data_IF_558164244860
#
_entry.id   IF_558164244860
#
_cell.length_a   1.000
_cell.length_b   1.000
_cell.length_c   1.000
_cell.angle_alpha   90.00
_cell.angle_beta   90.00
_cell.angle_gamma   90.00
#
_symmetry.space_group_name_H-M   'P 1'
#
loop_
_entity.id
_entity.type
_entity.pdbx_description
1 polymer ?
#
# COMPACT_ATOMS: atom_id res chain seq x y z
N UNK A 1 -26.72 -6.21 -8.53
CA UNK A 1 -26.92 -6.59 -7.13
C UNK A 1 -26.42 -7.47 -5.79
N UNK A 2 -25.82 -8.70 -6.96
CA UNK A 2 -25.26 -9.65 -6.49
C UNK A 2 -23.80 -9.52 -5.28
N UNK A 3 -23.42 -8.77 -5.81
CA UNK A 3 -22.11 -7.99 -5.52
C UNK A 3 -22.34 -7.29 -3.93
N UNK A 4 -23.88 -7.03 -3.40
CA UNK A 4 -24.03 -6.00 -2.32
C UNK A 4 -23.81 -7.74 -1.15
N UNK A 5 -24.24 -8.06 -1.39
CA UNK A 5 -24.22 -9.76 0.10
C UNK A 5 -22.74 -10.10 0.24
N UNK A 6 -21.66 -10.11 -0.16
CA UNK A 6 -20.16 -9.81 0.11
C UNK A 6 -19.59 -8.75 1.30
N UNK A 7 -20.35 -7.95 0.29
CA UNK A 7 -20.11 -6.37 1.16
C UNK A 7 -21.04 -6.59 2.26
N UNK A 8 -22.03 -6.91 2.47
CA UNK A 8 -22.71 -6.79 3.69
C UNK A 8 -22.45 -7.85 4.73
N UNK A 9 -21.64 -9.02 4.28
CA UNK A 9 -21.19 -9.99 4.64
C UNK A 9 -19.78 -9.86 5.74
N UNK A 10 -19.06 -8.68 4.98
CA UNK A 10 -17.88 -8.43 5.64
C UNK A 10 -17.96 -6.91 6.83
N UNK A 11 -19.04 -6.18 6.11
CA UNK A 11 -19.43 -5.17 6.98
C UNK A 11 -19.92 -5.83 8.32
N UNK A 12 -20.71 -7.32 8.63
CA UNK A 12 -21.40 -7.63 9.99
C UNK A 12 -20.09 -8.00 10.33
N UNK A 13 -19.09 -8.44 9.58
CA UNK A 13 -17.96 -9.34 10.42
C UNK A 13 -16.92 -7.86 11.01
N UNK A 14 -16.52 -6.97 10.19
CA UNK A 14 -16.17 -5.92 10.85
C UNK A 14 -16.91 -5.64 11.97
N UNK A 15 -18.07 -5.05 12.18
CA UNK A 15 -18.51 -4.64 13.36
C UNK A 15 -18.24 -5.76 14.55
N UNK A 16 -18.43 -7.21 14.37
CA UNK A 16 -18.41 -8.34 15.52
C UNK A 16 -16.40 -8.27 16.01
N UNK A 17 -15.89 -7.53 15.16
CA UNK A 17 -14.24 -7.90 15.23
C UNK A 17 -14.11 -6.95 17.10
N UNK A 18 -13.75 -7.44 17.86
CA UNK A 18 -13.53 -6.28 18.79
C UNK A 18 -12.13 -5.60 18.63
N UNK A 19 -12.19 -4.57 19.42
CA UNK A 19 -10.84 -3.74 18.75
C UNK A 19 -9.75 -4.91 19.66
N UNK A 20 -8.23 -3.95 19.39
CA UNK A 20 -7.11 -4.99 19.65
C UNK A 20 -6.79 -4.51 21.21
N UNK A 21 -6.50 -5.64 21.64
CA UNK A 21 -6.67 -5.68 23.21
C UNK A 21 -6.09 -4.81 23.34
N UNK A 22 -4.20 -4.66 22.73
CA UNK A 22 -3.15 -3.41 22.78
C UNK A 22 -3.64 -2.30 22.56
N UNK A 23 -4.45 -2.14 21.63
CA UNK A 23 -5.39 -0.53 22.23
C UNK A 23 -5.99 -0.31 23.14
N UNK A 24 -6.81 -1.01 23.06
CA UNK A 24 -8.08 -0.87 24.75
C UNK A 24 -6.51 -0.90 26.05
N UNK A 25 -5.78 -1.94 26.09
CA UNK A 25 -4.22 -1.44 27.17
C UNK A 25 -3.75 -0.65 27.13
N UNK A 26 -2.81 0.16 25.93
CA UNK A 26 -2.28 1.11 25.78
C UNK A 26 -2.69 2.67 25.42
N UNK A 27 -3.99 2.12 25.24
CA UNK A 27 -4.23 3.91 24.23
C UNK A 27 -5.79 3.88 24.93
N UNK A 28 -6.54 2.77 24.83
CA UNK A 28 -7.77 3.34 25.90
C UNK A 28 -7.83 3.01 27.51
N UNK A 29 -6.61 2.50 27.84
CA UNK A 29 -6.50 2.45 28.98
C UNK A 29 -7.46 1.70 30.04
N UNK A 30 -7.80 0.81 29.42
CA UNK A 30 -8.97 -0.21 29.62
C UNK A 30 -8.67 -1.86 29.71
N UNK A 31 -8.22 -2.21 30.51
CA UNK A 31 -7.41 -3.39 30.78
C UNK A 31 -8.02 -4.66 31.31
N UNK A 32 -9.46 -4.62 31.82
CA UNK A 32 -10.96 -5.50 31.79
C UNK A 32 -11.25 -5.65 30.20
N UNK A 33 -11.50 -4.70 29.22
CA UNK A 33 -12.14 -4.76 28.39
C UNK A 33 -11.28 -5.40 27.66
N UNK A 34 -9.27 -4.88 27.61
CA UNK A 34 -8.57 -5.87 26.64
C UNK A 34 -8.05 -7.50 27.31
N UNK A 35 -8.35 -7.57 28.45
CA UNK A 35 -8.48 -8.73 28.75
C UNK A 35 -9.26 -9.84 28.48
N UNK A 36 -10.67 -9.30 28.80
CA UNK A 36 -12.09 -9.86 28.19
C UNK A 36 -12.03 -10.41 26.55
N UNK A 37 -11.51 -9.22 25.68
CA UNK A 37 -11.30 -9.31 24.06
C UNK A 37 -10.46 -10.17 23.54
N UNK A 38 -9.40 -10.77 24.72
CA UNK A 38 -8.10 -11.41 23.96
C UNK A 38 -8.93 -12.74 24.98
N UNK A 39 -9.71 -12.98 25.83
CA UNK A 39 -9.80 -14.18 26.23
C UNK A 39 -10.59 -14.68 25.54
N UNK A 40 -12.00 -13.63 24.85
CA UNK A 40 -12.84 -14.22 23.88
C UNK A 40 -12.23 -15.06 22.66
N UNK A 41 -10.32 -14.47 22.38
CA UNK A 41 -10.46 -14.51 20.95
C UNK A 41 -9.35 -15.64 20.99
N UNK A 42 -8.59 -15.42 22.38
CA UNK A 42 -7.74 -16.60 22.22
C UNK A 42 -7.99 -17.94 23.38
N UNK A 43 -9.34 -17.84 23.79
CA UNK A 43 -10.23 -19.03 24.34
C UNK A 43 -9.70 -19.35 25.56
N UNK A 44 -8.57 -18.38 26.06
CA UNK A 44 -7.88 -18.51 27.61
C UNK A 44 -8.73 -17.44 28.83
N UNK A 45 -8.20 -17.89 30.35
CA UNK A 45 -8.70 -16.64 30.76
C UNK A 45 -7.32 -15.97 31.30
N UNK A 46 -7.67 -14.70 31.04
CA UNK A 46 -6.48 -14.01 31.41
C UNK A 46 -7.01 -12.76 32.24
N UNK A 47 -6.47 -12.81 33.44
CA UNK A 47 -6.60 -12.06 34.77
C UNK A 47 -6.49 -11.25 34.23
N UNK A 48 -6.96 -9.65 34.75
CA UNK A 48 -6.63 -8.45 34.34
C UNK A 48 -6.02 -7.80 34.96
N UNK A 49 -4.55 -7.58 34.61
CA UNK A 49 -3.84 -6.81 35.26
C UNK A 49 -3.58 -5.48 35.35
N UNK A 50 -4.33 -4.67 35.89
CA UNK A 50 -4.51 -3.10 36.08
C UNK A 50 -3.55 -2.33 36.52
N UNK A 51 -2.55 -2.84 37.36
CA UNK A 51 -1.40 -2.07 37.81
C UNK A 51 -0.21 -1.82 36.98
N UNK A 52 0.50 -3.20 36.42
CA UNK A 52 1.08 -2.95 35.03
C UNK A 52 0.35 -2.27 33.51
N UNK A 53 -0.63 -2.11 33.77
CA UNK A 53 -1.60 -1.37 31.99
C UNK A 53 -1.25 0.11 32.55
N UNK A 54 -1.86 0.49 34.24
CA UNK A 54 -1.40 1.72 34.13
C UNK A 54 -0.35 2.51 34.52
N UNK A 55 0.80 1.22 34.97
CA UNK A 55 2.72 1.69 34.81
C UNK A 55 3.18 1.83 33.41
N UNK A 56 2.56 1.06 32.72
CA UNK A 56 3.20 1.25 30.82
C UNK A 56 2.16 2.36 29.96
N UNK A 57 0.89 2.37 30.58
CA UNK A 57 0.49 3.68 30.33
C UNK A 57 0.17 4.89 31.05
N UNK A 58 1.46 5.01 31.90
CA UNK A 58 1.65 6.10 32.65
C UNK A 58 3.46 6.63 31.64
N UNK A 59 4.06 5.25 31.86
CA UNK A 59 5.77 5.36 31.13
C UNK A 59 5.52 5.66 30.02
N UNK A 60 4.25 5.49 28.81
CA UNK A 60 3.52 5.69 27.42
C UNK A 60 3.15 7.30 27.25
N UNK A 61 2.98 8.04 28.67
CA UNK A 61 2.55 9.44 28.55
C UNK A 61 3.20 10.58 28.54
N UNK A 62 5.01 9.24 28.85
CA UNK A 62 5.56 11.17 28.37
C UNK A 62 6.71 10.55 26.60
N UNK A 63 5.80 9.79 26.33
CA UNK A 63 6.40 9.35 24.74
C UNK A 63 5.87 10.80 23.30
N UNK A 64 6.72 11.34 22.78
CA UNK A 64 7.05 12.30 21.83
C UNK A 64 5.93 12.35 20.67
N UNK A 65 5.10 13.56 20.57
CA UNK A 65 3.84 13.50 19.67
C UNK A 65 4.42 13.43 18.19
N UNK A 66 3.38 13.73 17.30
CA UNK A 66 3.83 13.47 15.31
C UNK A 66 4.83 14.37 15.27
N UNK A 67 4.85 15.51 15.76
CA UNK A 67 5.75 17.18 15.40
C UNK A 67 7.02 17.16 16.51
N UNK A 68 7.11 16.00 16.90
CA UNK A 68 8.24 16.13 18.13
C UNK A 68 9.67 16.14 17.17
N UNK A 69 10.58 16.30 17.66
CA UNK A 69 12.26 15.47 17.43
C UNK A 69 12.46 14.36 17.24
N UNK A 70 11.83 13.94 18.21
CA UNK A 70 12.29 12.42 18.40
C UNK A 70 11.56 11.61 17.84
N UNK A 71 10.41 11.73 17.26
CA UNK A 71 9.50 11.27 16.42
C UNK A 71 10.44 11.40 15.07
N UNK A 72 10.45 12.62 14.66
CA UNK A 72 11.37 12.77 13.13
C UNK A 72 12.34 11.67 13.20
N UNK A 73 13.19 11.73 14.15
CA UNK A 73 14.28 11.09 14.03
C UNK A 73 14.68 9.64 14.13
N UNK A 74 13.57 8.68 14.82
CA UNK A 74 12.95 7.43 14.63
C UNK A 74 12.46 6.96 13.85
N UNK A 75 11.50 8.23 13.37
CA UNK A 75 10.19 7.72 12.44
C UNK A 75 9.96 8.25 11.35
N UNK A 76 10.96 9.15 11.48
CA UNK A 76 10.68 10.11 9.81
C UNK A 76 11.25 10.06 9.04
N UNK A 77 11.96 9.15 8.60
CA UNK A 77 12.70 8.36 7.45
C UNK A 77 11.95 7.41 6.63
N UNK A 78 10.80 6.27 7.73
CA UNK A 78 10.15 5.74 7.29
C UNK A 78 8.73 5.95 7.37
N UNK A 79 8.19 7.38 7.63
CA UNK A 79 7.02 7.71 6.91
C UNK A 79 7.31 8.28 5.64
N UNK A 80 8.64 8.97 5.70
CA UNK A 80 9.01 9.33 3.99
C UNK A 80 9.08 7.91 2.92
N UNK A 81 9.74 7.32 3.82
CA UNK A 81 9.79 5.93 2.96
C UNK A 81 8.23 5.10 2.48
N UNK A 82 7.22 4.87 3.24
CA UNK A 82 6.18 4.63 3.24
C UNK A 82 5.06 5.90 2.39
N UNK A 83 5.10 6.74 2.64
CA UNK A 83 4.47 8.09 2.01
C UNK A 83 5.26 7.99 0.64
N UNK A 84 6.35 7.98 0.12
CA UNK A 84 6.99 7.86 -1.24
C UNK A 84 6.39 6.83 -1.94
N UNK A 85 6.46 5.45 -1.41
CA UNK A 85 6.22 4.74 -2.06
C UNK A 85 4.86 4.31 -2.75
N UNK A 86 4.09 4.74 -1.43
CA UNK A 86 2.23 5.17 -1.54
C UNK A 86 2.44 5.92 -2.72
N UNK A 87 2.79 6.87 -2.89
CA UNK A 87 2.98 7.93 -4.13
C UNK A 87 2.74 7.22 -5.42
N UNK A 88 4.54 6.77 -5.34
CA UNK A 88 4.97 6.39 -6.81
C UNK A 88 4.36 5.05 -6.81
N UNK A 89 3.27 4.27 -6.10
CA UNK A 89 2.60 3.33 -7.07
C UNK A 89 1.26 3.40 -7.66
N UNK A 90 0.44 4.69 -6.72
CA UNK A 90 -0.52 5.37 -6.95
C UNK A 90 -0.01 5.86 -8.57
N UNK A 91 1.08 6.77 -8.41
CA UNK A 91 1.19 6.96 -10.27
C UNK A 91 1.27 5.97 -11.21
N UNK A 92 1.71 4.76 -10.78
CA UNK A 92 1.72 3.61 -11.62
C UNK A 92 0.36 3.00 -11.92
N UNK A 93 -0.76 3.28 -10.62
CA UNK A 93 -1.58 2.74 -10.88
C UNK A 93 -2.75 3.56 -11.79
N UNK A 94 -2.58 4.59 -12.66
CA UNK A 94 -2.95 5.84 -13.46
C UNK A 94 -3.10 5.24 -14.13
N UNK A 95 -2.13 4.73 -14.64
CA UNK A 95 -2.33 3.51 -16.09
C UNK A 95 -3.59 2.87 -16.26
N UNK A 96 -4.32 2.15 -14.91
CA UNK A 96 -5.47 1.63 -15.15
C UNK A 96 -6.62 2.61 -15.76
N UNK A 97 -6.47 3.66 -14.81
CA UNK A 97 -7.75 4.82 -15.71
C UNK A 97 -7.75 4.51 -17.51
N UNK A 98 -6.68 4.81 -18.06
CA UNK A 98 -5.91 5.15 -19.24
C UNK A 98 -6.05 3.76 -20.24
N UNK A 99 -6.15 2.74 -19.42
CA UNK A 99 -6.47 1.53 -19.84
C UNK A 99 -7.10 1.19 -21.65
N UNK A 100 -8.22 1.95 -21.84
CA UNK A 100 -8.85 2.21 -23.02
C UNK A 100 -8.09 3.20 -23.91
N UNK A 101 -7.14 3.88 -23.88
CA UNK A 101 -5.94 4.44 -24.40
C UNK A 101 -4.73 3.61 -24.75
N UNK A 102 -4.58 2.90 -24.28
CA UNK A 102 -3.31 1.72 -24.70
C UNK A 102 -3.85 0.75 -25.13
N UNK A 103 -4.78 0.14 -25.02
CA UNK A 103 -5.98 -0.70 -25.63
C UNK A 103 -5.88 -0.23 -27.22
N UNK A 104 -6.12 0.48 -27.46
CA UNK A 104 -6.60 1.45 -28.71
C UNK A 104 -5.15 2.22 -28.86
N UNK A 105 -4.48 1.90 -28.48
CA UNK A 105 -2.62 2.77 -29.39
C UNK A 105 -1.86 1.25 -29.83
N UNK A 106 -2.51 -0.21 -29.24
CA UNK A 106 -1.67 -0.97 -29.96
C UNK A 106 -2.93 -2.04 -30.69
N UNK A 107 -3.74 -1.54 -30.92
CA UNK A 107 -4.84 -1.67 -31.88
C UNK A 107 -5.57 -3.36 -31.04
N UNK A 108 -5.73 -3.55 -30.12
CA UNK A 108 -6.70 -4.43 -29.50
C UNK A 108 -7.60 -3.82 -29.62
N UNK A 109 -8.45 -2.69 -29.49
CA UNK A 109 -9.76 -1.74 -29.74
C UNK A 109 -9.54 -1.22 -31.00
N UNK A 110 -10.56 -1.34 -31.79
CA UNK A 110 -10.89 -0.88 -33.20
C UNK A 110 -11.29 0.56 -33.12
N UNK A 111 -10.89 1.56 -33.96
CA UNK A 111 -11.07 2.52 -34.04
C UNK A 111 -12.50 3.28 -33.43
N UNK A 112 -12.69 4.04 -32.76
CA UNK A 112 -14.26 4.61 -32.31
C UNK A 112 -15.30 4.73 -33.46
N UNK A 113 -14.76 5.11 -34.50
CA UNK A 113 -15.88 5.37 -35.28
C UNK A 113 -16.07 4.31 -36.25
N UNK A 114 -15.77 2.83 -36.09
CA UNK A 114 -15.59 1.26 -36.56
C UNK A 114 -16.97 0.97 -35.70
N UNK A 115 -17.46 1.21 -34.69
CA UNK A 115 -17.87 0.47 -33.28
C UNK A 115 -18.82 1.59 -32.57
N UNK A 116 -20.05 0.60 -32.15
CA UNK A 116 -21.13 1.12 -31.61
C UNK A 116 -20.68 1.05 -29.95
N UNK A 117 -20.64 2.24 -29.08
CA UNK A 117 -20.29 2.33 -27.46
C UNK A 117 -20.81 0.94 -26.99
N UNK A 118 -21.89 0.39 -26.65
CA UNK A 118 -21.93 -0.58 -26.15
C UNK A 118 -20.81 -1.57 -26.58
N UNK A 119 -20.78 -2.25 -27.93
CA UNK A 119 -19.38 -3.04 -27.98
C UNK A 119 -18.34 -2.13 -27.97
N UNK A 120 -18.00 -1.44 -27.54
CA UNK A 120 -16.72 -0.58 -27.14
C UNK A 120 -16.58 -1.50 -25.22
N UNK A 121 -17.19 -0.72 -24.88
CA UNK A 121 -17.77 -1.12 -23.66
C UNK A 121 -17.72 -2.38 -23.25
N UNK A 122 -18.02 -3.08 -23.86
CA UNK A 122 -18.19 -4.72 -23.78
C UNK A 122 -16.69 -5.21 -23.95
N UNK A 123 -15.69 -4.87 -24.98
CA UNK A 123 -14.30 -5.45 -25.28
C UNK A 123 -13.68 -4.66 -24.09
N UNK A 124 -13.57 -3.59 -23.87
CA UNK A 124 -12.97 -2.84 -22.71
C UNK A 124 -12.78 -3.68 -21.29
N UNK A 125 -14.57 -4.37 -21.19
CA UNK A 125 -14.82 -4.85 -20.14
C UNK A 125 -14.50 -6.65 -19.39
N UNK A 126 -14.39 -6.94 -21.25
CA UNK A 126 -13.86 -8.25 -21.50
C UNK A 126 -11.81 -8.41 -20.77
N UNK A 127 -11.94 -7.00 -21.32
CA UNK A 127 -10.12 -7.11 -21.79
C UNK A 127 -9.52 -6.84 -20.26
N UNK A 128 -10.48 -5.63 -19.32
CA UNK A 128 -10.46 -5.97 -17.84
C UNK A 128 -10.55 -7.14 -17.13
N UNK A 129 -11.55 -7.94 -17.26
CA UNK A 129 -11.30 -9.23 -16.98
C UNK A 129 -10.79 -10.44 -16.82
N UNK A 130 -10.64 -10.02 -18.08
CA UNK A 130 -8.63 -10.79 -18.19
C UNK A 130 -7.61 -10.44 -17.04
N UNK A 131 -7.32 -9.31 -17.27
CA UNK A 131 -6.17 -8.64 -16.40
C UNK A 131 -7.21 -9.02 -14.34
N UNK A 132 -8.44 -8.59 -14.50
CA UNK A 132 -8.75 -8.83 -13.20
C UNK A 132 -8.36 -10.62 -12.49
N UNK A 133 -8.66 -11.45 -13.65
CA UNK A 133 -8.39 -12.85 -13.79
C UNK A 133 -7.24 -13.01 -13.33
N UNK A 134 -6.22 -12.71 -14.00
CA UNK A 134 -4.94 -13.30 -13.91
C UNK A 134 -3.92 -12.12 -13.42
N UNK A 135 -4.53 -11.08 -12.98
CA UNK A 135 -3.68 -9.85 -11.86
C UNK A 135 -4.69 -9.92 -10.71
N UNK A 136 -5.38 -9.68 -10.73
CA UNK A 136 -6.30 -8.91 -9.08
C UNK A 136 -6.41 -10.35 -8.37
N UNK A 137 -7.20 -11.35 -9.02
CA UNK A 137 -7.40 -12.39 -8.36
C UNK A 137 -6.85 -13.44 -7.62
N UNK A 138 -5.61 -13.87 -8.89
CA UNK A 138 -4.67 -14.42 -7.88
C UNK A 138 -4.21 -14.00 -6.77
N UNK A 139 -3.74 -12.80 -6.72
CA UNK A 139 -3.23 -11.93 -6.16
C UNK A 139 -3.15 -12.45 -4.66
N UNK A 140 -4.34 -12.23 -4.44
CA UNK A 140 -5.35 -12.26 -2.67
C UNK A 140 -4.45 -13.57 -2.52
N UNK A 141 -4.38 -14.56 -3.11
CA UNK A 141 -4.21 -16.05 -2.63
C UNK A 141 -2.77 -15.95 -2.12
N UNK A 142 -1.46 -15.07 -3.30
CA UNK A 142 -1.04 -15.12 -3.14
C UNK A 142 -0.07 -14.68 -1.94
N UNK A 143 -0.74 -13.35 -1.90
CA UNK A 143 -0.30 -12.29 -0.94
C UNK A 143 -0.65 -13.11 0.37
N UNK A 144 -1.98 -13.58 0.55
CA UNK A 144 -2.28 -14.26 1.68
C UNK A 144 -1.43 -15.35 2.32
N UNK A 145 -0.76 -16.35 1.23
CA UNK A 145 -0.16 -17.02 1.83
C UNK A 145 1.31 -16.61 2.17
N UNK A 146 1.75 -15.96 0.83
CA UNK A 146 3.20 -15.38 0.79
C UNK A 146 3.75 -14.52 2.16
N UNK A 147 2.82 -13.99 2.54
CA UNK A 147 3.10 -12.36 3.25
C UNK A 147 4.08 -12.74 5.33
N UNK A 148 3.46 -13.75 5.61
CA UNK A 148 3.81 -14.63 6.69
C UNK A 148 5.32 -15.27 6.30
N UNK A 149 5.98 -16.03 5.26
CA UNK A 149 6.89 -16.77 5.08
C UNK A 149 7.72 -15.47 4.26
N UNK A 150 7.90 -14.65 3.20
CA UNK A 150 8.39 -13.86 2.78
C UNK A 150 8.49 -12.30 3.58
N UNK A 151 9.41 -11.69 3.69
CA UNK A 151 9.54 -10.48 4.39
C UNK A 151 9.01 -9.12 3.69
N UNK A 152 8.09 -8.20 3.76
CA UNK A 152 6.99 -7.03 3.40
C UNK A 152 8.37 -6.93 2.94
N UNK A 153 9.30 -6.26 3.46
CA UNK A 153 10.44 -5.77 2.29
C UNK A 153 10.71 -6.38 1.17
N UNK A 154 11.20 -7.28 0.80
CA UNK A 154 11.28 -8.08 -0.05
C UNK A 154 10.15 -8.36 -1.21
N UNK A 155 8.91 -8.72 -0.56
CA UNK A 155 7.43 -8.35 -1.18
C UNK A 155 7.38 -7.10 -2.30
N UNK A 156 7.65 -5.81 -1.41
CA UNK A 156 7.62 -4.88 -2.29
C UNK A 156 8.44 -4.38 -3.06
N UNK A 157 9.80 -4.55 -2.78
CA UNK A 157 11.33 -4.61 -3.53
C UNK A 157 11.39 -5.76 -4.51
N UNK A 158 10.61 -6.59 -5.05
CA UNK A 158 10.46 -7.78 -6.28
C UNK A 158 9.08 -6.87 -6.67
N UNK A 159 7.91 -6.72 -5.99
CA UNK A 159 6.50 -5.62 -6.83
C UNK A 159 7.42 -5.13 -7.94
N UNK A 160 7.98 -4.04 -7.02
CA UNK A 160 8.38 -2.93 -8.10
C UNK A 160 9.55 -3.01 -8.65
N UNK A 161 10.52 -3.88 -8.93
CA UNK A 161 11.39 -4.22 -9.91
C UNK A 161 10.76 -5.33 -11.03
N UNK A 162 10.16 -5.92 -10.95
CA UNK A 162 8.96 -7.11 -11.64
C UNK A 162 7.82 -5.56 -12.59
N UNK A 163 7.76 -4.97 -12.12
CA UNK A 163 6.59 -3.95 -12.92
C UNK A 163 7.93 -3.14 -13.71
N UNK A 164 8.96 -2.70 -12.86
CA UNK A 164 9.71 -1.69 -13.49
C UNK A 164 10.70 -2.25 -14.93
N UNK A 165 10.50 -4.07 -14.77
CA UNK A 165 11.03 -5.06 -15.86
C UNK A 165 10.15 -4.93 -16.85
N UNK A 166 8.84 -5.20 -16.12
CA UNK A 166 7.81 -5.62 -17.35
C UNK A 166 7.38 -4.17 -18.24
N UNK A 167 7.09 -2.99 -17.97
CA UNK A 167 7.18 -1.57 -18.20
C UNK A 167 8.14 -1.64 -18.98
N UNK A 168 9.10 -1.73 -18.82
CA UNK A 168 10.30 -1.24 -20.10
C UNK A 168 10.00 -2.65 -20.91
N UNK A 169 9.88 -3.57 -20.56
CA UNK A 169 9.50 -5.03 -21.99
C UNK A 169 8.23 -4.68 -22.81
N UNK A 170 7.58 -3.71 -21.94
CA UNK A 170 6.43 -3.52 -22.97
C UNK A 170 6.60 -1.99 -23.64
N UNK A 171 8.13 -1.13 -23.06
CA UNK A 171 7.96 0.25 -23.90
C UNK A 171 9.37 0.18 -24.89
N UNK A 172 9.84 -0.96 -24.98
CA UNK A 172 11.15 -1.01 -25.58
C UNK A 172 11.19 -1.70 -26.85
N UNK A 173 10.08 -2.41 -27.17
CA UNK A 173 9.82 -3.34 -28.48
C UNK A 173 8.18 -2.82 -28.58
N UNK A 174 7.86 -1.57 -28.67
CA UNK A 174 6.57 -1.54 -28.64
C UNK A 174 6.01 -1.46 -30.21
N UNK A 175 6.70 -1.22 -31.09
CA UNK A 175 6.35 -1.81 -32.08
C UNK A 175 5.67 -3.12 -32.56
N UNK A 176 6.37 -4.34 -31.92
CA UNK A 176 6.35 -5.37 -32.25
C UNK A 176 4.99 -6.00 -31.04
N UNK A 177 4.86 -4.91 -30.41
CA UNK A 177 3.56 -5.00 -29.53
C UNK A 177 2.03 -4.94 -30.31
N UNK A 178 2.05 -4.17 -31.31
CA UNK A 178 1.45 -3.77 -32.33
C UNK A 178 0.74 -4.78 -33.29
N UNK A 179 1.84 -6.13 -33.45
CA UNK A 179 1.58 -6.93 -34.26
C UNK A 179 1.26 -8.43 -33.46
N UNK A 180 1.58 -8.28 -31.94
CA UNK A 180 1.41 -9.30 -31.16
C UNK A 180 0.57 -8.53 -30.01
N UNK A 181 -0.79 -8.63 -30.08
CA UNK A 181 -1.62 -8.03 -28.91
C UNK A 181 -1.67 -8.54 -28.15
N UNK A 182 -1.54 -10.07 -28.18
CA UNK A 182 -1.81 -10.85 -27.29
C UNK A 182 -0.35 -11.19 -26.10
N UNK A 183 0.33 -10.72 -26.49
CA UNK A 183 1.71 -11.09 -25.87
C UNK A 183 1.79 -9.94 -24.79
N UNK A 184 1.43 -8.63 -25.67
CA UNK A 184 1.22 -7.36 -24.94
C UNK A 184 0.24 -7.58 -23.34
N UNK A 185 -0.96 -7.71 -23.82
CA UNK A 185 -1.83 -8.20 -22.66
C UNK A 185 -1.10 -9.00 -21.38
N UNK A 186 -0.67 -10.43 -22.15
CA UNK A 186 -0.06 -10.90 -20.95
C UNK A 186 0.89 -10.35 -20.18
N UNK A 187 1.85 -9.43 -20.55
CA UNK A 187 3.43 -8.80 -20.09
C UNK A 187 2.24 -7.52 -19.45
N UNK A 188 1.26 -6.92 -19.75
CA UNK A 188 0.34 -5.71 -18.99
C UNK A 188 -0.46 -6.67 -18.24
N UNK A 189 -0.73 -7.57 -17.66
CA UNK A 189 -1.43 -8.34 -16.56
C UNK A 189 -0.80 -8.61 -15.58
N UNK A 190 0.96 -9.55 -16.25
CA UNK A 190 1.73 -9.76 -15.29
C UNK A 190 2.58 -8.53 -14.44
N UNK A 191 2.49 -7.22 -14.89
CA UNK A 191 2.66 -5.76 -14.37
C UNK A 191 1.97 -5.91 -13.30
N UNK A 192 0.16 -5.58 -13.36
CA UNK A 192 -1.11 -5.49 -12.23
C UNK A 192 -0.47 -6.43 -11.77
N UNK A 193 -0.15 -8.10 -11.52
CA UNK A 193 -0.24 -9.00 -10.86
C UNK A 193 1.00 -8.64 -9.85
N UNK A 194 1.75 -8.09 -9.74
CA UNK A 194 3.12 -7.51 -9.46
C UNK A 194 3.09 -6.38 -8.64
N UNK A 195 2.38 -5.57 -9.46
CA UNK A 195 1.96 -4.30 -8.78
C UNK A 195 0.88 -4.26 -7.56
N UNK A 196 -0.05 -5.11 -8.11
CA UNK A 196 -1.03 -5.57 -6.30
C UNK A 196 -0.29 -6.14 -5.43
N UNK A 197 0.17 -8.00 -5.78
CA UNK A 197 0.92 -8.67 -4.99
C UNK A 197 1.97 -8.14 -4.20
N UNK A 198 2.89 -6.96 -4.94
CA UNK A 198 4.21 -6.45 -4.10
C UNK A 198 3.47 -5.16 -3.49
N UNK A 199 3.82 -3.92 -4.28
CA UNK A 199 3.94 -2.79 -3.59
C UNK A 199 2.56 -2.11 -3.12
N UNK A 200 1.37 -2.45 -3.81
CA UNK A 200 -0.05 -2.52 -3.19
C UNK A 200 -0.14 -3.36 -1.64
N UNK A 201 -0.33 -4.59 -1.52
CA UNK A 201 -0.24 -5.30 -0.60
C UNK A 201 0.84 -4.07 0.73
N UNK A 202 1.96 -3.99 0.47
CA UNK A 202 2.77 -3.96 1.76
C UNK A 202 2.48 -2.41 1.98
N UNK A 203 2.46 -1.51 0.81
CA UNK A 203 2.18 -0.24 1.55
C UNK A 203 0.58 -0.17 2.60
N UNK A 204 -0.06 -0.93 2.54
CA UNK A 204 -1.34 -1.32 3.45
C UNK A 204 -0.85 -1.59 4.98
N UNK A 205 -0.36 -2.44 4.77
CA UNK A 205 0.39 -3.17 6.10
C UNK A 205 1.62 -2.82 6.80
N UNK A 206 2.49 -2.22 5.79
CA UNK A 206 3.39 -1.91 6.42
C UNK A 206 3.57 -0.69 7.36
N UNK A 207 2.79 0.22 7.21
CA UNK A 207 2.42 1.49 7.99
C UNK A 207 1.76 0.91 8.81
N UNK A 208 0.99 0.38 9.23
CA UNK A 208 0.43 -0.50 9.99
C UNK A 208 0.90 -1.21 11.23
N UNK A 209 2.34 -1.72 10.98
CA UNK A 209 3.13 -2.56 11.51
C UNK A 209 4.38 -1.67 12.04
N UNK A 210 4.55 -0.36 11.44
CA UNK A 210 6.04 -0.39 11.76
C UNK A 210 6.12 1.29 12.80
N UNK A 211 4.53 1.86 12.51
CA UNK A 211 4.02 3.38 13.89
C UNK A 211 3.63 2.19 14.71
N UNK A 212 4.00 3.39 15.95
CA UNK A 212 3.35 3.26 17.43
C UNK A 212 2.14 3.12 17.40
N UNK A 213 1.17 2.42 18.01
CA UNK A 213 0.18 2.28 18.15
C UNK A 213 -0.94 3.68 18.28
N UNK A 214 -0.40 4.55 19.27
CA UNK A 214 -0.75 6.21 19.32
C UNK A 214 -0.66 6.75 17.84
N UNK A 215 0.30 6.82 17.63
CA UNK A 215 0.81 8.05 16.22
C UNK A 215 0.04 6.66 14.62
N UNK A 216 -0.13 5.55 14.72
CA UNK A 216 -0.32 4.78 13.44
C UNK A 216 -1.73 4.98 13.02
N UNK A 217 -2.44 5.37 13.54
CA UNK A 217 -3.75 6.16 12.33
C UNK A 217 -2.95 7.52 12.01
N UNK A 218 -2.56 8.27 12.51
CA UNK A 218 -1.99 8.89 12.03
C UNK A 218 -0.71 9.38 11.03
N UNK A 219 0.02 8.13 10.87
CA UNK A 219 1.25 8.07 9.93
C UNK A 219 0.51 7.03 9.12
N UNK A 220 -0.24 6.22 9.05
CA UNK A 220 -1.00 5.81 8.39
C UNK A 220 -1.77 6.84 7.32
N UNK A 221 -2.61 7.85 8.04
CA UNK A 221 -3.21 8.25 7.02
C UNK A 221 -2.75 9.51 6.56
N UNK A 222 -1.64 10.07 6.82
CA UNK A 222 -0.98 10.61 5.82
C UNK A 222 -0.06 10.27 5.03
N UNK A 223 0.50 8.59 4.94
CA UNK A 223 0.64 8.10 3.75
C UNK A 223 -0.38 7.50 3.02
N UNK A 224 -1.35 7.32 3.04
CA UNK A 224 -2.64 7.18 1.98
C UNK A 224 -3.06 8.31 1.64
N UNK A 225 -3.20 9.32 2.48
CA UNK A 225 -2.87 10.79 1.86
C UNK A 225 -2.34 11.16 0.54
N UNK A 226 -0.64 10.88 0.70
CA UNK A 226 0.11 10.76 -0.34
C UNK A 226 -0.64 10.21 -1.75
N UNK A 227 -0.73 9.12 -1.55
CA UNK A 227 -1.45 8.65 -2.81
C UNK A 227 -2.46 8.77 -3.47
N UNK A 228 -3.35 8.80 -2.61
CA UNK A 228 -5.17 9.65 -3.32
C UNK A 228 -4.28 11.15 -3.75
N UNK A 229 -3.57 11.76 -3.47
CA UNK A 229 -3.62 13.02 -3.78
C UNK A 229 -2.85 13.09 -5.22
N UNK A 230 -2.07 11.80 -5.24
CA UNK A 230 -1.12 11.64 -6.91
C UNK A 230 -2.85 11.13 -7.66
N UNK A 231 -3.34 10.60 -7.38
CA UNK A 231 -4.22 9.51 -7.68
C UNK A 231 -5.54 11.23 -8.35
N UNK A 232 -5.98 11.96 -7.82
CA UNK A 232 -6.12 13.23 -8.34
C UNK A 232 -5.26 13.92 -9.52
N UNK A 233 -4.05 14.18 -9.25
CA UNK A 233 -3.05 14.94 -10.12
C UNK A 233 -3.15 14.53 -11.12
N UNK A 234 -2.90 12.64 -11.10
CA UNK A 234 -2.94 11.97 -12.22
C UNK A 234 -3.91 11.92 -13.14
N UNK A 235 -5.26 11.44 -12.87
CA UNK A 235 -6.54 11.47 -13.16
C UNK A 235 -7.14 12.70 -14.17
N UNK A 236 -6.56 14.25 -13.61
CA UNK A 236 -6.79 15.23 -14.23
C UNK A 236 -5.78 15.72 -14.72
N UNK A 237 -4.26 15.63 -14.41
CA UNK A 237 -3.32 15.72 -15.32
C UNK A 237 -2.62 14.88 -16.84
N UNK A 238 -3.25 13.89 -16.27
CA UNK A 238 -2.57 12.72 -17.36
C UNK A 238 -3.24 12.20 -18.74
N UNK A 239 -4.23 12.55 -18.77
CA UNK A 239 -5.29 13.07 -19.77
C UNK A 239 -5.05 14.29 -21.00
N UNK A 240 -4.36 15.11 -20.26
CA UNK A 240 -3.52 15.94 -20.50
C UNK A 240 -1.49 15.43 -21.25
N UNK A 241 -1.13 14.78 -20.61
CA UNK A 241 0.02 14.37 -21.06
C UNK A 241 0.08 12.91 -21.51
N UNK A 242 -0.82 12.46 -22.05
CA UNK A 242 -1.19 11.33 -22.61
C UNK A 242 -1.50 11.30 -23.96
N UNK A 243 -1.86 12.82 -24.42
CA UNK A 243 -2.35 12.76 -26.29
C UNK A 243 -1.12 12.44 -26.93
N UNK A 244 -1.34 12.32 -28.25
CA UNK A 244 -0.44 11.94 -29.24
C UNK A 244 0.34 13.35 -29.52
N UNK A 245 1.78 13.07 -29.65
CA UNK A 245 2.53 13.39 -29.95
C UNK A 245 2.18 14.34 -31.93
N UNK A 246 1.72 13.66 -32.49
CA UNK A 246 1.21 14.52 -33.95
C UNK A 246 -0.23 15.13 -33.03
N UNK A 247 -0.70 15.98 -33.97
CA UNK A 247 -1.40 17.22 -33.86
C UNK A 247 -2.71 17.03 -34.28
N UNK A 248 -2.19 15.73 -35.46
CA UNK A 248 -3.84 15.12 -36.19
C UNK A 248 -4.18 14.38 -35.79
N UNK A 249 -3.98 13.88 -34.53
CA UNK A 249 -4.99 12.52 -33.66
C UNK A 249 -4.76 13.05 -32.30
N UNK A 250 -5.00 13.79 -31.73
CA UNK A 250 -4.87 14.24 -30.63
C UNK A 250 -7.11 14.66 -30.76
N UNK A 251 -7.35 13.75 -29.72
CA UNK A 251 -9.30 14.37 -29.36
C UNK A 251 -8.85 15.66 -29.54
N UNK A 252 -10.17 16.19 -29.83
CA UNK A 252 -10.23 17.84 -30.00
C UNK A 252 -10.45 19.40 -29.00
N UNK A 253 -10.04 18.38 -28.06
CA UNK A 253 -9.88 19.40 -27.30
C UNK A 253 -8.55 19.35 -26.10
N UNK A 254 -7.82 18.51 -26.88
CA UNK A 254 -6.84 18.65 -25.88
C UNK A 254 -5.16 18.81 -26.40
N UNK A 255 -4.00 19.59 -25.85
CA UNK A 255 -2.64 19.79 -26.54
C UNK A 255 -2.12 18.43 -26.94
N UNK A 256 -0.88 18.25 -27.58
CA UNK A 256 -0.32 17.36 -28.43
C UNK A 256 0.49 16.38 -27.08
N UNK A 257 0.35 15.92 -26.63
CA UNK A 257 0.99 14.79 -25.29
C UNK A 257 2.29 13.98 -25.55
N UNK A 258 2.98 13.19 -24.87
CA UNK A 258 3.97 13.05 -25.09
C UNK A 258 3.75 11.44 -25.70
N UNK A 259 2.50 10.66 -25.76
CA UNK A 259 2.25 9.69 -26.77
C UNK A 259 2.54 8.47 -25.71
N UNK A 260 1.79 6.92 -25.90
CA UNK A 260 1.44 5.91 -25.05
C UNK A 260 3.03 5.49 -24.97
N UNK A 261 4.06 5.04 -25.69
CA UNK A 261 5.34 4.48 -25.54
C UNK A 261 6.56 5.44 -24.52
N UNK A 262 6.26 7.09 -24.61
CA UNK A 262 7.00 7.66 -23.35
C UNK A 262 5.81 7.57 -22.01
N UNK A 263 4.66 7.61 -22.10
CA UNK A 263 4.17 6.99 -20.52
C UNK A 263 4.81 6.13 -20.36
N UNK A 264 4.65 4.68 -21.06
CA UNK A 264 5.32 3.91 -20.34
C UNK A 264 6.89 3.67 -20.05
N UNK A 265 7.65 4.56 -20.54
CA UNK A 265 9.27 4.70 -19.92
C UNK A 265 9.13 5.69 -18.97
N UNK A 266 8.20 6.51 -18.53
CA UNK A 266 7.71 7.31 -17.81
C UNK A 266 7.43 6.60 -16.04
N UNK A 267 6.39 5.78 -16.39
CA UNK A 267 6.16 4.48 -15.60
C UNK A 267 7.06 3.36 -15.25
N UNK A 268 7.72 3.11 -16.22
CA UNK A 268 8.77 2.39 -16.01
C UNK A 268 9.64 2.96 -14.88
N UNK A 269 10.20 4.13 -15.05
CA UNK A 269 11.59 5.14 -14.60
C UNK A 269 10.97 5.79 -12.95
N UNK A 270 9.26 5.67 -12.48
CA UNK A 270 8.80 5.93 -11.80
C UNK A 270 8.73 4.73 -10.71
N UNK A 271 8.61 3.15 -11.35
CA UNK A 271 8.31 2.07 -10.11
C UNK A 271 10.08 1.88 -10.26
N UNK A 272 10.95 2.32 -11.10
CA UNK A 272 12.27 2.24 -10.21
C UNK A 272 12.77 2.95 -9.34
N UNK A 273 12.01 4.12 -9.02
CA UNK A 273 12.51 4.93 -7.94
C UNK A 273 11.52 4.64 -6.82
N UNK A 274 10.46 3.60 -7.20
CA UNK A 274 10.24 2.72 -5.98
C UNK A 274 11.20 2.15 -5.23
N UNK A 275 11.70 1.27 -6.60
CA UNK A 275 13.05 0.34 -5.59
C UNK A 275 13.77 0.78 -4.46
N UNK A 276 14.19 2.20 -5.03
CA UNK A 276 15.46 2.46 -3.96
C UNK A 276 14.36 3.63 -3.22
N UNK A 277 13.30 3.81 -2.92
CA UNK A 277 12.30 4.45 -1.62
C UNK A 277 12.26 3.41 -1.34
N UNK A 278 11.94 2.10 -1.53
CA UNK A 278 11.61 0.61 -0.71
C UNK A 278 12.58 0.30 0.51
N UNK A 279 14.06 1.16 0.28
CA UNK A 279 15.34 0.59 0.80
C UNK A 279 15.31 2.01 2.48
N UNK A 280 14.25 2.90 1.83
CA UNK A 280 14.48 3.67 3.80
C UNK A 280 12.81 3.15 4.24
N UNK A 281 11.90 1.81 3.68
CA UNK A 281 11.06 1.40 4.35
C UNK A 281 12.29 -0.08 5.38
N UNK A 282 11.57 -0.15 6.83
CA UNK A 282 12.19 -1.46 7.37
C UNK A 282 11.75 -2.33 7.00
N UNK A 283 12.50 -3.42 7.70
CA UNK A 283 12.17 -4.75 7.51
C UNK A 283 11.48 -5.69 8.55
N UNK A 284 10.12 -5.86 8.98
CA UNK A 284 9.06 -6.41 10.04
C UNK A 284 9.33 -7.74 10.34
N UNK A 285 9.82 -8.75 9.72
CA UNK A 285 9.42 -9.94 9.83
C UNK A 285 10.50 -10.34 11.35
N UNK A 286 10.30 -11.61 12.39
CA UNK A 286 10.77 -12.14 13.47
C UNK A 286 10.82 -10.89 14.36
N UNK A 287 10.63 -10.11 14.06
CA UNK A 287 10.91 -8.71 15.32
C UNK A 287 9.12 -8.50 15.95
N UNK A 288 8.93 -8.47 16.94
CA UNK A 288 7.95 -8.00 17.81
C UNK A 288 7.71 -6.44 17.32
N UNK A 289 6.64 -5.92 17.15
CA UNK A 289 6.05 -4.62 17.12
C UNK A 289 6.89 -3.72 18.22
N UNK A 290 7.03 -4.00 19.47
CA UNK A 290 8.02 -3.32 20.31
C UNK A 290 8.85 -3.10 20.25
N UNK A 291 9.89 -4.12 19.38
CA UNK A 291 11.09 -4.02 18.96
C UNK A 291 11.54 -2.95 17.92
N UNK A 292 10.28 -3.24 16.88
CA UNK A 292 10.09 -2.02 15.87
C UNK A 292 9.84 -0.68 16.04
N UNK A 293 8.88 -0.66 17.30
CA UNK A 293 8.69 0.71 17.60
C UNK A 293 9.29 1.34 18.76
N UNK A 294 10.44 0.59 18.86
CA UNK A 294 11.72 0.88 20.07
C UNK A 294 11.20 1.06 21.79
N UNK A 295 9.92 0.54 21.38
CA UNK A 295 8.91 0.57 22.90
C UNK A 295 9.79 -0.12 24.33
N UNK A 296 9.99 -1.39 23.82
CA UNK A 296 11.17 -2.58 24.54
C UNK A 296 12.34 -1.51 25.38
N UNK A 297 13.16 -0.95 24.30
CA UNK A 297 14.10 -0.08 24.93
C UNK A 297 13.70 0.87 25.89
N UNK A 298 12.54 1.43 25.16
CA UNK A 298 11.86 2.55 26.64
C UNK A 298 11.59 2.12 28.44
N UNK A 299 11.12 0.58 27.74
CA UNK A 299 10.53 0.50 28.85
C UNK A 299 11.34 -0.25 29.85
N UNK A 300 12.68 -0.95 29.19
CA UNK A 300 14.03 -0.89 29.78
C UNK A 300 14.85 -0.17 30.51
N UNK A 301 14.76 0.76 29.93
CA UNK A 301 15.46 2.02 30.31
C UNK A 301 14.60 2.80 31.36
N UNK A 302 13.14 3.08 31.75
CA UNK A 302 12.59 3.14 32.27
C UNK A 302 12.74 2.03 33.60
N UNK A 303 12.92 1.16 33.64
CA UNK A 303 12.66 0.06 34.34
C UNK A 303 14.06 0.21 35.17
N UNK A 304 15.40 0.46 34.46
CA UNK A 304 16.66 0.50 34.62
C UNK A 304 16.82 1.93 35.33
N UNK A 305 16.15 2.64 35.23
CA UNK A 305 16.18 4.23 36.00
C UNK A 305 15.15 3.95 37.12
N UNK A 306 14.54 3.75 36.90
CA UNK A 306 13.18 3.21 38.09
C UNK A 306 14.08 2.42 39.22
N UNK A 307 15.46 1.17 39.14
CA UNK A 307 15.85 0.46 40.11
C UNK A 307 17.27 1.37 40.54
N UNK A 308 17.68 2.39 39.48
CA UNK A 308 18.59 3.75 39.95
C UNK A 308 18.22 4.28 41.50
N UNK A 309 16.87 4.64 41.04
CA UNK A 309 16.15 5.86 42.03
C UNK A 309 15.73 4.89 43.46
N UNK A 310 15.18 3.76 43.20
CA UNK A 310 14.80 3.35 44.30
C UNK A 310 16.41 3.02 45.41
N UNK A 311 17.32 2.59 44.70
CA UNK A 311 19.09 2.91 45.77
C UNK A 311 19.14 4.09 46.36
N UNK A 312 18.79 4.90 46.37
CA UNK A 312 19.01 6.58 47.08
C UNK A 312 18.60 6.24 48.08
N UNK A 313 18.70 5.81 49.53
CA UNK A 313 18.62 6.72 50.85
C UNK A 313 18.71 5.63 51.85
N UNK A 314 20.58 5.25 52.45
CA UNK A 314 20.39 4.94 53.78
C UNK A 314 20.18 5.78 54.80
N UNK A 315 19.77 5.60 55.30
CA UNK A 315 19.54 6.94 56.75
C UNK A 315 20.91 7.17 57.06
#
# INVERSE_FOLDING_TARGET
MFGAVPALLTYYWCMKMPETARYMALVARNAKQAASDVSKVMQVEIEAEEEKVDKIGTASSNSFGLFTREFAQRHGLHLLGTSVCWFLLDIAYINNLFQKDIFSAIGWLPKAETMNAIHEVYRVAMSQTIIALCGTIPRYWFTVVFIDYIDKFTIQLMGFFFMTVFMFALAIPYDHWLSNSAGFLIMYSLTFFFANFGPNATTFVVPAEIFPEKLRLNCHSISAASGKLVAIVGALGFPYAAQNKDPSKTDADYPPGNGVRNSLFLLGGINCLGIFFTFLVPECKGKSLEEITGEKEEADANDMQQASSTQTFPV
#
